data_IF_529189900800
#
_entry.id   IF_529189900800
#
_cell.length_a   1.000
_cell.length_b   1.000
_cell.length_c   1.000
_cell.angle_alpha   90.00
_cell.angle_beta   90.00
_cell.angle_gamma   90.00
#
_symmetry.space_group_name_H-M   'P 1'
#
loop_
_entity.id
_entity.type
_entity.pdbx_description
1 polymer ?
#
# COMPACT_ATOMS: atom_id res chain seq x y z
N UNK A 1 -24.38 -15.22 6.42
CA UNK A 1 -23.66 -14.11 6.55
C UNK A 1 -24.17 -12.51 6.90
N UNK A 2 -23.98 -12.64 8.53
CA UNK A 2 -24.58 -11.21 8.90
C UNK A 2 -24.59 -10.01 8.46
N UNK A 3 -25.71 -9.25 8.59
CA UNK A 3 -26.03 -8.41 7.80
C UNK A 3 -25.26 -7.19 8.06
N UNK A 4 -24.91 -6.83 9.33
CA UNK A 4 -23.87 -5.99 10.27
C UNK A 4 -22.30 -6.20 9.34
N UNK A 5 -22.37 -7.78 9.06
CA UNK A 5 -20.50 -7.77 8.64
C UNK A 5 -20.70 -7.17 7.05
N UNK A 6 -21.47 -7.50 6.44
CA UNK A 6 -21.63 -6.91 4.75
C UNK A 6 -22.09 -5.16 5.07
N UNK A 7 -22.46 -4.87 5.71
CA UNK A 7 -22.83 -3.18 5.54
C UNK A 7 -21.75 -2.87 6.05
N UNK A 8 -20.66 -3.14 6.76
CA UNK A 8 -19.16 -2.68 6.90
C UNK A 8 -18.29 -2.42 6.47
N UNK A 9 -18.62 -3.72 5.64
CA UNK A 9 -17.84 -4.13 4.82
C UNK A 9 -17.87 -3.53 3.10
N UNK A 10 -19.03 -3.28 2.75
CA UNK A 10 -19.28 -2.02 1.85
C UNK A 10 -19.13 -0.59 2.12
N UNK A 11 -18.72 -0.49 3.29
CA UNK A 11 -18.52 0.94 3.88
C UNK A 11 -17.15 1.02 3.80
N UNK A 12 -16.34 -0.10 3.89
CA UNK A 12 -14.56 -0.35 3.98
C UNK A 12 -14.18 -0.27 2.13
N UNK A 13 -15.05 -0.78 1.49
CA UNK A 13 -15.32 -0.94 -0.10
C UNK A 13 -15.37 0.22 -0.44
N UNK A 14 -15.99 1.03 -0.25
CA UNK A 14 -16.10 2.10 -0.93
C UNK A 14 -15.09 3.03 -0.40
N UNK A 15 -14.77 3.86 1.17
CA UNK A 15 -13.97 4.09 1.31
C UNK A 15 -12.63 3.90 0.84
N UNK A 16 -11.83 2.44 0.57
CA UNK A 16 -10.87 2.05 -0.46
C UNK A 16 -10.91 2.40 -1.33
N UNK A 17 -11.65 2.12 -2.16
CA UNK A 17 -11.85 2.58 -3.85
C UNK A 17 -11.71 4.08 -4.12
N UNK A 18 -12.38 4.87 -3.18
CA UNK A 18 -12.37 6.14 -3.29
C UNK A 18 -11.01 6.74 -2.86
N UNK A 19 -10.09 6.46 -1.52
CA UNK A 19 -8.94 6.54 -1.12
C UNK A 19 -8.09 6.26 -2.64
N UNK A 20 -8.36 5.29 -2.97
CA UNK A 20 -6.93 4.24 -4.39
C UNK A 20 -7.41 5.24 -5.30
N UNK A 21 -8.48 5.30 -5.81
CA UNK A 21 -8.67 6.11 -7.49
C UNK A 21 -8.44 7.21 -7.42
N UNK A 22 -8.14 8.01 -6.37
CA UNK A 22 -7.61 9.66 -6.08
C UNK A 22 -5.83 9.51 -6.15
N UNK A 23 -5.33 8.55 -5.88
CA UNK A 23 -4.20 8.54 -5.55
C UNK A 23 -3.32 9.42 -7.11
N UNK A 24 -1.99 10.33 -7.16
CA UNK A 24 -1.49 10.82 -8.34
C UNK A 24 -0.56 9.82 -8.56
N UNK A 25 -0.31 9.37 -9.88
CA UNK A 25 0.20 8.16 -10.59
C UNK A 25 -0.32 7.14 -10.56
N UNK A 26 -1.60 7.20 -10.75
CA UNK A 26 -2.06 5.82 -11.13
C UNK A 26 -2.61 6.12 -12.69
N UNK A 27 -3.31 5.07 -13.36
CA UNK A 27 -3.62 5.03 -14.59
C UNK A 27 -5.14 5.29 -15.03
N UNK A 28 -5.27 6.11 -16.10
CA UNK A 28 -6.41 6.32 -16.57
C UNK A 28 -7.84 5.95 -16.46
N UNK A 29 -8.14 4.63 -15.37
CA UNK A 29 -9.28 3.90 -14.62
C UNK A 29 -9.00 4.61 -13.18
N UNK A 30 -8.40 5.02 -12.60
CA UNK A 30 -8.12 5.65 -11.45
C UNK A 30 -8.29 6.97 -11.44
N UNK A 31 -7.86 7.87 -12.56
CA UNK A 31 -8.82 8.90 -12.83
C UNK A 31 -9.89 9.31 -13.15
N UNK A 32 -10.48 8.04 -14.05
CA UNK A 32 -12.10 8.21 -14.40
C UNK A 32 -12.94 7.98 -13.24
N UNK A 33 -12.60 6.65 -12.49
CA UNK A 33 -12.98 6.64 -11.35
C UNK A 33 -13.49 7.58 -9.94
N UNK A 34 -12.63 8.32 -10.28
CA UNK A 34 -12.38 9.63 -9.25
C UNK A 34 -13.19 10.73 -9.81
N UNK A 35 -13.37 11.20 -11.03
CA UNK A 35 -14.18 12.14 -11.73
C UNK A 35 -15.44 11.32 -11.65
N UNK A 36 -15.60 10.14 -11.57
CA UNK A 36 -17.55 9.07 -11.80
C UNK A 36 -17.67 9.04 -10.61
N UNK A 37 -17.41 7.63 -10.28
CA UNK A 37 -18.08 7.09 -8.96
C UNK A 37 -17.60 7.79 -7.82
N UNK A 38 -16.40 8.15 -7.60
CA UNK A 38 -16.00 9.07 -5.99
C UNK A 38 -16.82 10.30 -6.23
N UNK A 39 -16.25 11.34 -6.97
CA UNK A 39 -17.35 12.45 -7.26
C UNK A 39 -18.57 12.37 -6.80
N UNK A 40 -19.83 11.32 -7.65
CA UNK A 40 -20.99 11.29 -7.37
C UNK A 40 -21.55 10.25 -5.58
N UNK A 41 -20.60 9.84 -5.39
CA UNK A 41 -20.59 9.43 -3.74
C UNK A 41 -20.34 10.72 -2.95
N UNK A 42 -19.13 11.59 -2.77
CA UNK A 42 -19.15 12.80 -2.35
C UNK A 42 -20.48 13.47 -2.77
N UNK A 43 -20.97 13.78 -3.78
CA UNK A 43 -22.21 14.42 -4.08
C UNK A 43 -23.12 14.29 -3.07
N UNK A 44 -23.43 12.54 -3.40
CA UNK A 44 -24.85 11.95 -2.64
C UNK A 44 -24.60 12.11 -0.76
N UNK A 45 -23.45 11.95 -0.72
CA UNK A 45 -23.10 11.59 0.74
C UNK A 45 -22.63 12.91 1.71
N UNK A 46 -22.50 14.50 0.47
CA UNK A 46 -22.20 15.20 1.07
C UNK A 46 -20.72 15.42 2.08
N UNK A 47 -20.33 16.51 3.04
CA UNK A 47 -19.36 16.47 3.32
C UNK A 47 -18.88 15.81 4.60
N UNK A 48 -19.60 15.56 5.02
CA UNK A 48 -19.80 14.10 6.29
C UNK A 48 -18.83 13.18 5.45
N UNK A 49 -19.04 12.55 4.44
CA UNK A 49 -17.94 11.46 4.00
C UNK A 49 -17.06 11.83 3.27
N UNK A 50 -16.69 13.14 2.81
CA UNK A 50 -15.34 13.47 2.36
C UNK A 50 -14.48 13.95 3.65
N UNK A 51 -15.08 14.20 4.95
CA UNK A 51 -14.09 14.46 5.96
C UNK A 51 -13.71 12.89 6.89
N UNK A 52 -14.44 11.70 6.25
CA UNK A 52 -14.11 10.27 6.75
C UNK A 52 -13.55 9.60 5.60
N UNK A 53 -12.98 10.33 4.40
CA UNK A 53 -11.83 10.08 3.58
C UNK A 53 -10.96 10.84 4.06
N UNK A 54 -10.44 11.80 4.23
CA UNK A 54 -9.40 12.74 3.79
C UNK A 54 -9.91 13.79 5.04
N UNK A 55 -8.62 13.47 5.99
CA UNK A 55 -8.52 14.54 6.79
C UNK A 55 -7.51 16.04 6.50
N UNK A 56 -7.29 17.00 6.85
CA UNK A 56 -6.34 18.32 6.35
C UNK A 56 -6.78 18.50 5.19
N UNK A 57 -7.83 18.61 4.28
CA UNK A 57 -8.61 18.80 2.96
C UNK A 57 -7.81 19.92 2.72
N UNK A 58 -6.65 20.29 1.63
CA UNK A 58 -5.98 21.01 0.81
C UNK A 58 -6.47 20.91 -0.36
N UNK A 59 -7.49 22.15 -1.67
CA UNK A 59 -7.07 22.36 -2.67
C UNK A 59 -5.94 22.89 -3.10
N UNK A 60 -5.33 22.13 -3.88
CA UNK A 60 -3.63 22.46 -4.98
C UNK A 60 -4.25 22.47 -6.16
N UNK A 61 -2.98 22.66 -6.77
CA UNK A 61 -2.57 22.66 -8.43
C UNK A 61 -1.64 21.83 -8.78
N UNK A 62 -2.16 20.74 -8.90
CA UNK A 62 -0.68 20.15 -10.46
C UNK A 62 -0.19 20.58 -11.77
N UNK A 63 0.80 20.63 -11.72
CA UNK A 63 1.14 21.43 -13.18
C UNK A 63 2.03 20.10 -13.53
N UNK A 64 1.49 19.78 -14.73
CA UNK A 64 2.95 18.74 -15.74
C UNK A 64 3.83 19.14 -16.55
N UNK A 65 4.32 18.82 -16.93
CA UNK A 65 5.54 18.99 -17.61
C UNK A 65 5.53 20.10 -18.99
N UNK A 66 4.03 19.54 -19.40
CA UNK A 66 3.66 20.53 -20.31
C UNK A 66 2.95 22.39 -19.63
N UNK A 67 3.03 22.46 -18.72
CA UNK A 67 2.45 23.12 -18.29
C UNK A 67 1.02 23.55 -17.72
N UNK A 68 0.65 22.35 -17.78
CA UNK A 68 -1.36 22.03 -17.89
C UNK A 68 -1.48 22.39 -16.29
N UNK A 69 -2.47 23.04 -15.85
CA UNK A 69 -2.74 22.98 -14.50
C UNK A 69 -4.00 21.86 -14.39
N UNK A 70 -4.02 21.07 -13.50
CA UNK A 70 -5.29 19.96 -12.57
C UNK A 70 -5.22 20.56 -11.16
N UNK A 71 -6.58 20.87 -10.93
CA UNK A 71 -7.07 20.98 -9.50
C UNK A 71 -6.86 19.44 -8.58
N UNK A 72 -6.33 19.86 -7.64
CA UNK A 72 -5.76 18.23 -6.91
C UNK A 72 -6.59 18.53 -5.50
N UNK A 73 -6.74 17.84 -4.79
CA UNK A 73 -6.60 17.37 -3.41
C UNK A 73 -5.93 16.47 -3.05
N UNK A 74 -5.58 17.35 -1.98
CA UNK A 74 -4.29 16.65 -0.86
C UNK A 74 -4.82 16.44 0.72
N UNK A 75 -4.70 15.54 1.19
CA UNK A 75 -5.44 15.29 2.42
C UNK A 75 -4.58 13.90 3.23
N UNK A 76 -4.50 13.73 4.23
CA UNK A 76 -4.44 12.84 5.18
C UNK A 76 -5.47 11.80 5.01
N UNK A 77 -5.54 10.96 4.51
CA UNK A 77 -6.57 9.41 5.02
C UNK A 77 -6.54 9.08 6.03
N UNK A 78 -7.51 8.55 6.94
CA UNK A 78 -7.42 7.84 7.72
C UNK A 78 -6.68 6.32 7.83
N UNK A 79 -5.60 6.63 8.29
CA UNK A 79 -4.64 5.58 8.19
C UNK A 79 -5.17 4.48 8.83
N UNK A 80 -5.43 4.24 9.92
CA UNK A 80 -5.78 3.30 10.69
C UNK A 80 -6.69 2.35 9.74
N UNK A 81 -7.67 3.01 9.20
CA UNK A 81 -8.69 2.08 8.69
C UNK A 81 -8.03 1.79 7.34
N UNK A 82 -7.16 2.78 6.32
CA UNK A 82 -6.24 1.64 5.61
C UNK A 82 -5.89 0.68 5.78
N UNK A 83 -4.85 0.73 7.02
CA UNK A 83 -4.15 -0.13 7.46
C UNK A 83 -5.18 -1.33 7.97
N UNK A 84 -6.59 -1.27 8.40
CA UNK A 84 -6.99 -2.74 8.66
C UNK A 84 -7.59 -2.55 7.00
N UNK A 85 -8.07 -2.02 6.31
CA UNK A 85 -8.41 -2.62 4.70
C UNK A 85 -7.49 -3.11 4.16
N UNK A 86 -6.07 -2.86 3.71
CA UNK A 86 -5.04 -3.97 2.91
C UNK A 86 -4.87 -5.34 3.86
N UNK A 87 -4.97 -4.96 5.34
CA UNK A 87 -4.72 -6.33 6.05
C UNK A 87 -5.62 -7.30 6.19
N UNK A 88 -6.83 -6.97 5.73
CA UNK A 88 -8.13 -7.57 5.59
C UNK A 88 -7.93 -8.28 3.98
N UNK A 89 -7.10 -7.78 3.00
CA UNK A 89 -7.15 -8.16 1.73
C UNK A 89 -6.22 -8.63 1.81
N UNK A 90 -5.06 -8.72 1.97
CA UNK A 90 -4.04 -9.34 2.39
C UNK A 90 -3.56 -10.99 2.87
N UNK A 91 -4.83 -10.81 4.21
CA UNK A 91 -4.97 -11.99 4.67
C UNK A 91 -5.96 -12.76 3.80
N UNK A 92 -6.77 -12.07 3.48
CA UNK A 92 -7.49 -12.94 2.02
C UNK A 92 -7.00 -13.85 1.40
N UNK A 93 -6.11 -12.67 0.79
CA UNK A 93 -5.24 -13.26 -0.72
C UNK A 93 -4.11 -14.60 -0.13
N UNK A 94 -3.84 -14.23 1.04
CA UNK A 94 -2.57 -15.44 1.43
C UNK A 94 -3.73 -16.68 1.62
N UNK A 95 -4.91 -15.96 2.34
CA UNK A 95 -6.11 -17.79 2.41
C UNK A 95 -6.45 -18.59 1.19
N UNK A 96 -6.30 -17.28 0.04
CA UNK A 96 -6.78 -17.58 -1.59
C UNK A 96 -5.92 -18.81 -2.00
N UNK A 97 -4.28 -18.03 -1.82
CA UNK A 97 -3.01 -18.81 -2.39
C UNK A 97 -2.43 -19.94 -1.78
N UNK A 98 -2.47 -20.48 -0.43
CA UNK A 98 -2.00 -21.49 0.49
C UNK A 98 -3.31 -22.34 1.15
N UNK A 99 -4.23 -21.87 1.00
CA UNK A 99 -5.18 -22.41 1.54
C UNK A 99 -5.77 -22.65 2.81
N UNK A 100 -4.83 -21.90 3.91
CA UNK A 100 -4.75 -21.85 5.09
C UNK A 100 -4.52 -20.20 5.56
N UNK A 101 -5.22 -20.04 6.86
CA UNK A 101 -5.18 -18.86 7.94
C UNK A 101 -3.91 -18.60 8.09
N UNK A 102 -3.75 -17.31 7.68
CA UNK A 102 -2.24 -16.57 8.11
C UNK A 102 -2.43 -16.65 9.59
N UNK A 103 -1.36 -17.26 10.29
CA UNK A 103 -0.87 -17.24 11.39
C UNK A 103 0.53 -16.73 11.69
N UNK A 104 0.46 -15.69 12.28
CA UNK A 104 2.08 -14.55 12.44
C UNK A 104 1.99 -13.70 12.71
N UNK A 105 2.75 -12.85 12.57
CA UNK A 105 3.20 -11.52 12.01
C UNK A 105 3.04 -10.72 10.81
N UNK A 106 2.41 -9.44 10.97
CA UNK A 106 2.71 -9.24 9.30
C UNK A 106 3.07 -7.42 9.67
N UNK A 107 3.96 -7.23 8.48
CA UNK A 107 3.90 -5.65 8.34
C UNK A 107 3.55 -4.98 6.68
N UNK A 108 3.05 -3.81 7.22
CA UNK A 108 2.06 -3.38 5.62
C UNK A 108 3.16 -1.84 5.40
N UNK A 109 3.15 -1.56 4.31
CA UNK A 109 4.31 -0.32 4.07
C UNK A 109 3.32 -0.32 2.79
N UNK A 110 2.53 1.43 2.81
CA UNK A 110 2.02 1.78 1.87
C UNK A 110 2.90 2.64 0.69
N UNK A 111 3.16 2.44 -0.30
CA UNK A 111 4.26 3.05 -0.97
C UNK A 111 3.87 4.26 -1.46
N UNK A 112 2.61 4.76 -1.66
CA UNK A 112 2.10 5.38 -2.65
C UNK A 112 1.92 6.78 -1.11
N UNK A 113 2.44 6.42 -0.26
CA UNK A 113 2.08 7.69 0.91
C UNK A 113 3.39 8.43 1.17
N UNK A 114 3.62 9.09 1.19
CA UNK A 114 4.52 9.99 1.70
C UNK A 114 4.32 10.59 3.37
N UNK A 115 6.18 10.17 3.60
CA UNK A 115 6.34 10.19 5.24
C UNK A 115 6.85 11.23 5.15
N UNK A 116 6.55 12.17 6.56
CA UNK A 116 7.79 13.50 6.67
C UNK A 116 8.55 13.35 7.31
N UNK A 117 8.88 11.60 8.04
CA UNK A 117 9.66 11.08 8.42
C UNK A 117 10.90 10.65 7.26
N UNK A 118 12.15 11.26 7.25
CA UNK A 118 13.38 11.07 6.55
C UNK A 118 13.25 9.34 6.30
N UNK A 119 13.52 8.82 7.87
CA UNK A 119 14.02 7.61 7.96
C UNK A 119 12.99 6.72 7.20
N UNK A 120 11.72 7.14 7.57
CA UNK A 120 10.64 6.01 7.08
C UNK A 120 10.32 5.99 5.61
N UNK A 121 10.85 7.45 5.14
CA UNK A 121 10.52 7.49 3.19
C UNK A 121 12.14 6.32 3.32
N UNK A 122 13.51 6.48 3.60
CA UNK A 122 14.20 5.78 3.21
C UNK A 122 14.51 4.21 3.45
N UNK A 123 13.40 3.70 4.07
CA UNK A 123 13.20 2.22 4.60
C UNK A 123 12.50 2.00 3.84
N UNK A 124 11.29 2.70 2.93
CA UNK A 124 10.61 2.58 2.02
C UNK A 124 11.21 2.05 0.67
N UNK A 125 12.13 3.22 0.68
CA UNK A 125 13.17 3.08 -1.03
C UNK A 125 13.75 1.91 -0.81
N UNK A 126 13.99 1.57 0.44
CA UNK A 126 15.47 0.29 0.54
C UNK A 126 14.38 -0.98 0.19
N UNK A 127 13.31 -1.28 0.85
CA UNK A 127 12.31 -2.14 0.42
C UNK A 127 11.96 -2.14 -1.03
N UNK A 128 12.05 -1.01 -1.52
CA UNK A 128 11.32 -1.17 -3.08
C UNK A 128 12.51 -1.84 -3.90
N UNK A 129 13.57 -1.06 -3.39
CA UNK A 129 14.82 -1.56 -4.27
C UNK A 129 15.60 -3.13 -3.92
N UNK A 130 15.08 -4.15 -3.21
CA UNK A 130 14.82 -5.12 -2.60
C UNK A 130 14.19 -5.76 -3.62
N UNK A 131 12.75 -5.57 -3.46
CA UNK A 131 12.18 -5.70 -4.56
C UNK A 131 12.21 -5.67 -5.98
N UNK A 132 13.11 -4.82 -6.47
CA UNK A 132 13.49 -4.86 -7.80
C UNK A 132 14.28 -5.50 -8.44
N UNK A 133 15.58 -6.18 -7.50
CA UNK A 133 16.54 -6.88 -7.04
C UNK A 133 16.27 -8.51 -7.54
N UNK A 134 14.72 -8.81 -6.91
CA UNK A 134 14.40 -10.27 -6.69
C UNK A 134 14.47 -10.67 -8.47
N UNK A 135 15.57 -11.97 -8.60
CA UNK A 135 15.69 -12.29 -10.02
C UNK A 135 14.41 -13.40 -10.47
N UNK A 136 13.72 -13.76 -9.62
CA UNK A 136 12.74 -14.19 -10.20
C UNK A 136 11.26 -13.68 -10.04
N UNK A 137 11.00 -12.82 -10.67
CA UNK A 137 9.67 -12.19 -10.76
C UNK A 137 8.15 -12.54 -10.44
N UNK A 138 7.80 -12.77 -9.69
CA UNK A 138 6.41 -13.99 -9.50
C UNK A 138 5.14 -13.26 -10.52
N UNK A 139 4.47 -14.14 -10.32
CA UNK A 139 3.41 -14.15 -11.57
C UNK A 139 2.41 -13.29 -10.73
N UNK A 140 2.08 -12.60 -12.18
CA UNK A 140 1.13 -11.44 -11.47
C UNK A 140 -0.20 -12.09 -12.02
N UNK A 141 -1.34 -12.14 -10.87
CA UNK A 141 -2.72 -12.55 -10.76
C UNK A 141 -3.63 -11.40 -10.45
N UNK A 142 -4.69 -11.61 -10.99
CA UNK A 142 -5.75 -10.49 -10.25
C UNK A 142 -7.18 -10.46 -11.37
N UNK A 143 -8.18 -11.08 -11.36
CA UNK A 143 -8.87 -10.53 -12.14
C UNK A 143 -9.50 -9.22 -13.36
N UNK A 144 -9.20 -8.41 -12.78
CA UNK A 144 -8.94 -6.89 -13.35
C UNK A 144 -7.89 -6.24 -13.08
N UNK A 145 -6.16 -6.48 -13.68
CA UNK A 145 -4.93 -6.33 -13.52
C UNK A 145 -4.34 -4.31 -13.46
N UNK A 146 -5.84 -4.34 -14.53
CA UNK A 146 -5.98 -2.70 -14.28
C UNK A 146 -6.51 -1.66 -13.54
N UNK A 147 -7.18 -2.79 -12.18
CA UNK A 147 -7.84 -1.61 -11.09
C UNK A 147 -7.18 -2.28 -9.82
N UNK A 148 -7.19 -4.12 -9.70
CA UNK A 148 -6.37 -4.55 -9.17
C UNK A 148 -5.91 -5.74 -9.72
N UNK A 149 -4.08 -5.79 -9.14
CA UNK A 149 -3.35 -6.71 -9.18
C UNK A 149 -2.63 -6.85 -8.07
N UNK A 150 -2.00 -8.18 -7.57
CA UNK A 150 -1.07 -8.80 -6.57
C UNK A 150 -0.14 -10.11 -7.32
N UNK A 151 0.82 -9.79 -6.38
CA UNK A 151 2.10 -11.06 -6.77
C UNK A 151 2.38 -11.38 -4.98
N UNK A 152 2.93 -12.45 -5.19
CA UNK A 152 3.45 -13.17 -4.24
C UNK A 152 4.72 -13.86 -4.33
N UNK A 153 5.92 -12.92 -3.82
CA UNK A 153 7.24 -13.54 -3.58
C UNK A 153 7.04 -14.82 -3.11
N UNK A 154 8.45 -15.61 -3.51
CA UNK A 154 8.77 -16.71 -2.75
C UNK A 154 9.67 -16.43 -1.28
N UNK A 155 9.73 -16.73 -0.53
CA UNK A 155 10.02 -16.98 1.20
C UNK A 155 11.65 -16.81 1.03
N UNK A 156 11.85 -15.43 1.70
CA UNK A 156 13.54 -14.76 1.44
C UNK A 156 14.36 -16.14 2.24
N UNK A 157 15.36 -16.00 2.43
CA UNK A 157 16.07 -16.42 2.95
C UNK A 157 16.05 -16.88 4.60
N UNK A 158 14.93 -15.89 5.26
CA UNK A 158 14.51 -15.98 6.30
C UNK A 158 13.16 -16.62 6.14
N UNK A 159 13.06 -16.41 5.49
CA UNK A 159 11.60 -17.67 5.27
C UNK A 159 10.18 -16.72 5.25
N UNK A 160 10.75 -15.27 5.43
CA UNK A 160 9.45 -14.31 4.98
C UNK A 160 8.67 -14.13 3.69
N UNK A 161 7.25 -14.43 3.69
CA UNK A 161 6.49 -14.55 2.35
C UNK A 161 6.38 -12.61 1.99
N UNK A 162 6.60 -12.29 0.74
CA UNK A 162 6.26 -11.13 0.60
C UNK A 162 5.13 -11.07 -0.59
N UNK A 163 4.12 -9.80 -0.15
CA UNK A 163 3.29 -9.76 -1.29
C UNK A 163 3.14 -8.58 -1.34
N UNK A 164 3.02 -8.13 -2.73
CA UNK A 164 2.31 -6.75 -3.35
C UNK A 164 2.04 -6.89 -4.05
N UNK A 165 0.80 -5.90 -3.58
CA UNK A 165 -0.85 -5.24 -3.98
C UNK A 165 -0.68 -3.80 -4.83
N UNK A 166 -1.17 -4.11 -6.15
CA UNK A 166 -1.07 -3.09 -6.84
C UNK A 166 -2.05 -2.75 -7.21
N UNK A 167 -3.04 -1.29 -7.08
CA UNK A 167 -4.27 -0.40 -7.50
C UNK A 167 -3.72 0.50 -8.72
N UNK A 168 -4.74 0.32 -9.50
CA UNK A 168 -4.97 0.72 -10.93
C UNK A 168 -3.53 1.04 -11.62
N UNK A 169 -2.53 0.45 -11.42
CA UNK A 169 -1.25 0.45 -11.63
C UNK A 169 0.06 1.48 -11.48
N UNK A 170 -0.74 2.19 -10.68
CA UNK A 170 0.42 3.00 -10.22
C UNK A 170 0.29 3.08 -8.72
N UNK A 171 -0.79 2.77 -7.66
CA UNK A 171 -0.54 2.43 -6.29
C UNK A 171 -0.11 1.11 -5.40
N UNK A 172 1.22 0.96 -4.88
CA UNK A 172 1.70 -0.30 -4.45
C UNK A 172 1.09 -0.37 -2.57
N UNK A 173 1.23 -1.54 -2.22
CA UNK A 173 1.23 -2.02 -1.05
C UNK A 173 1.94 -3.16 -0.81
N UNK A 174 2.68 -3.21 0.22
CA UNK A 174 3.46 -4.18 0.61
C UNK A 174 3.08 -4.37 1.57
N UNK A 175 3.49 -6.00 1.35
CA UNK A 175 3.20 -6.71 2.85
C UNK A 175 3.91 -7.87 2.81
N UNK A 176 4.70 -8.07 4.22
CA UNK A 176 5.66 -9.13 4.74
C UNK A 176 5.07 -9.86 5.64
N UNK A 177 5.00 -11.36 5.54
CA UNK A 177 3.99 -12.68 6.27
C UNK A 177 5.77 -12.79 7.15
N UNK A 178 5.39 -13.05 8.01
CA UNK A 178 6.02 -13.87 9.54
C UNK A 178 4.80 -14.75 9.52
N UNK A 179 5.46 -16.16 9.30
CA UNK A 179 4.81 -17.22 10.20
C UNK A 179 5.25 -17.68 11.38
N UNK A 180 4.28 -18.34 11.93
CA UNK A 180 4.41 -18.74 13.74
C UNK A 180 5.53 -19.43 13.51
N UNK A 181 6.71 -19.47 13.92
CA UNK A 181 7.72 -20.63 14.25
C UNK A 181 9.33 -20.15 13.78
N UNK A 182 9.17 -19.25 12.44
CA UNK A 182 10.10 -18.36 11.94
C UNK A 182 11.01 -18.16 13.38
N UNK A 183 11.91 -17.98 13.62
CA UNK A 183 12.69 -18.14 14.43
C UNK A 183 13.39 -16.93 14.24
N UNK A 184 13.86 -16.93 13.26
CA UNK A 184 14.93 -15.28 12.36
C UNK A 184 14.05 -14.18 13.00
N UNK A 185 14.80 -13.01 13.28
CA UNK A 185 13.87 -11.16 13.35
C UNK A 185 13.54 -10.98 12.56
N UNK A 186 11.93 -10.71 12.36
CA UNK A 186 11.30 -10.02 11.17
C UNK A 186 11.75 -8.61 11.12
N UNK A 187 12.89 -8.93 9.72
CA UNK A 187 13.68 -8.18 9.23
C UNK A 187 15.08 -7.10 9.99
N UNK A 188 16.02 -7.89 10.43
CA UNK A 188 17.38 -7.92 11.21
C UNK A 188 17.39 -6.22 11.05
N UNK A 189 17.49 -5.76 9.28
CA UNK A 189 17.92 -4.55 9.23
C UNK A 189 16.77 -3.64 10.06
N UNK A 190 15.65 -3.74 9.68
CA UNK A 190 14.40 -3.02 10.43
C UNK A 190 14.84 -2.83 12.00
N UNK A 191 14.73 -4.65 13.11
CA UNK A 191 15.25 -3.93 14.05
C UNK A 191 16.40 -3.22 14.35
N UNK A 192 17.15 -3.33 14.00
CA UNK A 192 18.76 -2.50 13.87
C UNK A 192 18.45 -0.84 14.09
N UNK A 193 17.67 -0.83 12.88
CA UNK A 193 17.29 0.91 12.10
C UNK A 193 16.48 1.14 13.49
N UNK A 194 15.09 0.50 14.10
CA UNK A 194 14.31 1.49 15.18
C UNK A 194 15.25 1.18 16.45
N UNK A 195 16.30 0.23 16.85
CA UNK A 195 16.64 0.06 18.38
C UNK A 195 18.11 1.56 18.03
N UNK A 196 18.20 2.46 17.22
CA UNK A 196 18.98 3.41 17.05
C UNK A 196 20.40 2.83 16.71
N UNK A 197 20.35 1.54 16.01
CA UNK A 197 21.77 1.20 15.51
C UNK A 197 22.56 1.58 14.00
N UNK A 198 23.40 2.63 14.23
CA UNK A 198 23.79 2.82 12.92
C UNK A 198 23.99 1.70 11.72
N UNK A 199 23.26 1.82 10.72
CA UNK A 199 23.06 0.83 10.00
C UNK A 199 23.22 1.30 8.38
N UNK A 200 24.11 0.15 8.04
CA UNK A 200 24.92 0.59 6.51
C UNK A 200 23.99 -0.27 5.63
N UNK A 201 23.74 -0.20 4.36
CA UNK A 201 22.66 -1.64 3.18
C UNK A 201 23.31 -1.16 2.11
N UNK A 202 24.33 -1.69 1.47
CA UNK A 202 25.08 -1.55 0.28
C UNK A 202 24.20 -2.37 -0.65
N UNK A 203 24.32 -2.25 -1.83
CA UNK A 203 23.68 -3.16 -3.03
C UNK A 203 24.49 -3.60 -3.76
N UNK A 204 24.72 -4.48 -4.52
CA UNK A 204 25.64 -4.96 -5.91
C UNK A 204 25.73 -3.60 -6.84
N UNK A 205 24.67 -3.13 -6.96
CA UNK A 205 24.85 -1.95 -8.38
C UNK A 205 25.70 0.04 -7.72
N UNK A 206 26.13 -0.44 -6.34
CA UNK A 206 26.11 0.27 -5.72
C UNK A 206 25.72 1.60 -4.89
N UNK A 207 24.47 1.47 -5.47
CA UNK A 207 23.08 1.62 -4.07
C UNK A 207 23.64 1.69 -3.02
N UNK A 208 23.21 2.89 -2.06
CA UNK A 208 23.86 2.69 -0.56
C UNK A 208 22.46 3.46 0.30
N UNK A 209 22.39 3.00 1.45
CA UNK A 209 21.30 3.69 2.44
C UNK A 209 22.10 3.63 3.97
N UNK A 210 22.59 4.49 4.26
CA UNK A 210 22.51 4.51 5.96
C UNK A 210 21.43 5.18 6.73
N UNK A 211 21.39 4.83 8.19
CA UNK A 211 20.26 4.65 8.84
C UNK A 211 20.91 5.07 10.70
N UNK A 212 20.40 6.08 11.04
CA UNK A 212 20.75 6.47 12.15
C UNK A 212 22.47 7.18 12.40
#
# INVERSE_FOLDING_TARGET
>A
SCELHNSKKSKDDEFLMTCMAGVVGNNFLGYFHTHTKVKRAIIRKGQAFRNTILEEIQETHFKNENGVSFPVLIGRPNFDRLYSCFKNIAYGLYYHKFGKRFEGESQIMMDFLTFEDEQTEKIKLLVRKRLEEETEKPEIEGANPEIFSYAFYRPDEFGLISLVMTFYQGSKVLVAFKETGIKEPFNLTMKLINSGVKTHVEFDDGTDFEFN
#
